data_IF_613352182591
#
_entry.id   IF_613352182591
#
_cell.length_a   1.000
_cell.length_b   1.000
_cell.length_c   1.000
_cell.angle_alpha   90.00
_cell.angle_beta   90.00
_cell.angle_gamma   90.00
#
_symmetry.space_group_name_H-M   'P 1'
#
loop_
_entity.id
_entity.type
_entity.pdbx_description
1 polymer ?
#
# COMPACT_ATOMS: atom_id res chain seq x y z
N UNK A 1 32.09 -1.95 12.68
CA UNK A 1 32.81 -1.02 11.15
C UNK A 1 31.49 -0.61 10.46
N UNK A 2 31.12 0.88 10.16
CA UNK A 2 30.40 1.59 9.59
C UNK A 2 30.32 1.29 8.06
N UNK A 3 29.54 0.64 7.76
CA UNK A 3 28.87 0.48 6.30
C UNK A 3 27.96 1.83 5.95
N UNK A 4 28.13 2.82 5.22
CA UNK A 4 27.41 3.90 4.83
C UNK A 4 26.81 3.26 3.39
N UNK A 5 25.35 3.26 3.75
CA UNK A 5 24.80 3.00 2.47
C UNK A 5 24.66 4.43 2.20
N UNK A 6 25.22 4.29 0.44
CA UNK A 6 24.94 5.63 -0.24
C UNK A 6 23.49 5.88 -1.12
N UNK A 7 22.91 6.62 -0.06
CA UNK A 7 21.37 7.48 -1.16
C UNK A 7 21.66 7.88 -2.27
N UNK A 8 21.69 7.50 -3.19
CA UNK A 8 21.77 8.60 -4.25
C UNK A 8 20.70 8.95 -4.90
N UNK A 9 20.39 10.48 -4.49
CA UNK A 9 19.41 11.19 -5.04
C UNK A 9 19.34 10.80 -6.43
N UNK A 10 18.18 10.34 -7.17
CA UNK A 10 17.39 10.46 -8.29
C UNK A 10 17.31 11.72 -8.51
N UNK A 11 18.04 12.95 -8.89
CA UNK A 11 17.53 14.16 -9.53
C UNK A 11 18.46 14.65 -10.61
N UNK A 12 17.94 14.13 -11.82
CA UNK A 12 18.15 14.13 -12.80
C UNK A 12 16.98 14.45 -13.49
N UNK A 13 16.40 15.33 -14.00
CA UNK A 13 15.69 15.69 -15.25
C UNK A 13 16.65 16.25 -16.06
N UNK A 14 16.59 15.51 -17.09
CA UNK A 14 16.72 16.49 -18.46
C UNK A 14 15.56 16.48 -19.51
N UNK A 15 14.40 16.93 -20.07
CA UNK A 15 13.89 16.81 -20.79
C UNK A 15 14.61 16.22 -22.08
N UNK A 16 13.44 15.35 -22.38
CA UNK A 16 13.86 14.12 -23.55
C UNK A 16 12.51 14.05 -24.32
N UNK A 17 12.09 14.44 -25.24
CA UNK A 17 10.99 14.58 -26.55
C UNK A 17 11.30 13.41 -26.90
N UNK A 18 10.59 12.21 -27.82
CA UNK A 18 10.07 11.86 -28.81
C UNK A 18 10.60 10.38 -28.58
N UNK A 19 9.61 9.40 -28.25
CA UNK A 19 9.29 8.38 -29.34
C UNK A 19 9.16 7.26 -29.20
N UNK A 20 7.95 6.93 -28.52
CA UNK A 20 7.24 5.08 -28.66
C UNK A 20 5.92 5.22 -29.55
N UNK A 21 6.23 5.26 -30.99
CA UNK A 21 4.98 4.69 -31.64
C UNK A 21 4.91 3.41 -30.94
N UNK A 22 3.66 2.39 -30.01
CA UNK A 22 3.67 1.35 -30.38
C UNK A 22 2.10 1.36 -30.22
N UNK A 23 1.43 1.03 -31.19
CA UNK A 23 0.24 0.42 -31.18
C UNK A 23 -0.23 -0.48 -30.48
N UNK A 24 -1.00 -0.57 -29.34
CA UNK A 24 -1.70 -1.18 -28.63
C UNK A 24 -2.84 -1.18 -28.96
N UNK A 25 -3.97 -1.85 -29.73
CA UNK A 25 -5.48 -1.65 -29.98
C UNK A 25 -5.84 -1.87 -28.86
N UNK A 26 -7.91 -1.15 -28.81
CA UNK A 26 -8.52 -1.00 -27.54
C UNK A 26 -9.17 -2.38 -28.47
N UNK A 27 -8.94 -3.45 -27.22
CA UNK A 27 -9.50 -4.73 -26.78
C UNK A 27 -10.13 -4.75 -25.95
N UNK A 28 -11.29 -4.74 -25.27
CA UNK A 28 -12.42 -4.97 -24.39
C UNK A 28 -12.54 -6.23 -24.71
N UNK A 29 -12.21 -7.16 -23.50
CA UNK A 29 -11.83 -8.30 -22.58
C UNK A 29 -11.87 -8.92 -21.27
N UNK A 30 -12.93 -9.01 -20.50
CA UNK A 30 -13.05 -8.72 -19.10
C UNK A 30 -12.80 -10.34 -18.80
N UNK A 31 -11.35 -10.28 -18.89
CA UNK A 31 -10.67 -11.79 -17.93
C UNK A 31 -9.73 -11.46 -16.94
N UNK A 32 -9.25 -10.28 -16.51
CA UNK A 32 -8.01 -10.07 -15.89
C UNK A 32 -8.36 -9.47 -14.76
N UNK A 33 -9.39 -9.27 -14.47
CA UNK A 33 -9.89 -7.70 -13.22
C UNK A 33 -9.89 -8.89 -12.07
N UNK A 34 -10.01 -8.39 -10.94
CA UNK A 34 -9.62 -9.05 -10.10
C UNK A 34 -11.59 -8.98 -9.33
N UNK A 35 -11.80 -9.76 -8.69
CA UNK A 35 -13.30 -10.18 -8.55
C UNK A 35 -13.76 -8.77 -7.51
N UNK A 36 -15.00 -8.55 -7.86
CA UNK A 36 -15.61 -7.18 -6.69
C UNK A 36 -17.00 -8.30 -6.03
N UNK A 37 -17.29 -8.13 -5.07
CA UNK A 37 -17.56 -8.73 -3.98
C UNK A 37 -19.06 -7.92 -3.51
N UNK A 38 -19.67 -7.27 -4.94
CA UNK A 38 -20.84 -6.25 -4.46
C UNK A 38 -21.72 -6.60 -3.27
N UNK A 39 -22.25 -7.69 -2.85
CA UNK A 39 -23.04 -8.28 -2.46
C UNK A 39 -22.66 -8.25 -1.07
N UNK A 40 -21.21 -8.14 -0.58
CA UNK A 40 -20.81 -8.21 1.32
C UNK A 40 -20.41 -6.90 1.29
N UNK A 41 -20.69 -5.76 0.46
CA UNK A 41 -20.38 -4.06 0.79
C UNK A 41 -21.45 -3.62 0.91
N UNK A 42 -21.76 -2.78 1.60
CA UNK A 42 -23.09 -1.79 2.02
C UNK A 42 -23.62 -1.37 0.43
N UNK A 43 -25.26 -1.20 0.24
CA UNK A 43 -25.05 -0.76 -0.58
C UNK A 43 -24.78 0.27 -1.53
N UNK A 44 -25.09 1.92 -0.65
CA UNK A 44 -24.52 2.57 -1.13
C UNK A 44 -23.29 2.63 -1.55
N UNK A 45 -22.08 1.78 -0.97
CA UNK A 45 -20.60 1.59 -1.04
C UNK A 45 -20.68 1.24 -2.36
N UNK A 46 -21.58 0.13 -2.44
CA UNK A 46 -21.75 -1.28 -3.93
C UNK A 46 -22.18 0.30 -4.90
N UNK A 47 -22.75 1.06 -4.89
CA UNK A 47 -23.22 1.65 -5.66
C UNK A 47 -22.14 2.60 -6.45
N UNK A 48 -21.32 3.27 -5.51
CA UNK A 48 -20.42 4.28 -5.32
C UNK A 48 -19.21 3.64 -6.31
N UNK A 49 -18.81 2.09 -5.96
CA UNK A 49 -17.98 1.37 -6.76
C UNK A 49 -18.19 1.20 -7.99
N UNK A 50 -19.27 0.85 -8.48
CA UNK A 50 -19.71 0.57 -9.47
C UNK A 50 -19.61 1.91 -10.21
N UNK A 51 -20.32 2.91 -10.00
CA UNK A 51 -19.79 4.26 -10.46
C UNK A 51 -18.30 4.93 -10.92
N UNK A 52 -17.50 4.44 -10.11
CA UNK A 52 -16.19 4.62 -10.44
C UNK A 52 -15.34 3.00 -11.43
N UNK A 53 -15.70 2.08 -11.08
CA UNK A 53 -15.64 0.63 -12.15
C UNK A 53 -15.51 0.91 -13.03
N UNK A 54 -17.23 1.11 -13.29
CA UNK A 54 -17.71 1.55 -14.92
C UNK A 54 -17.39 2.70 -15.52
N UNK A 55 -17.39 4.18 -14.56
CA UNK A 55 -16.88 5.38 -15.28
C UNK A 55 -15.45 5.58 -15.09
N UNK A 56 -14.56 4.75 -14.66
CA UNK A 56 -13.57 5.31 -15.40
C UNK A 56 -12.99 5.72 -16.22
N UNK A 57 -12.15 6.83 -16.52
CA UNK A 57 -11.33 7.12 -17.40
C UNK A 57 -9.25 6.27 -17.25
N UNK A 58 -9.62 5.80 -16.60
CA UNK A 58 -7.91 5.01 -16.35
C UNK A 58 -8.39 3.73 -15.36
N UNK A 59 -7.45 3.15 -15.70
CA UNK A 59 -7.11 1.62 -15.00
C UNK A 59 -5.90 1.40 -15.10
N UNK A 60 -5.41 0.85 -14.10
CA UNK A 60 -3.90 0.53 -13.10
C UNK A 60 -3.92 -0.93 -12.89
N UNK A 61 -3.47 -2.03 -13.61
CA UNK A 61 -3.16 -3.42 -13.19
C UNK A 61 -1.54 -3.33 -12.36
N UNK A 62 -1.44 -4.35 -11.06
CA UNK A 62 -0.08 -4.93 -11.15
C UNK A 62 -0.82 -6.32 -10.50
N UNK A 63 -0.09 -7.47 -11.48
CA UNK A 63 -0.35 -8.53 -11.52
C UNK A 63 1.33 -9.49 -11.05
N UNK A 64 1.06 -10.77 -9.80
CA UNK A 64 1.70 -11.89 -9.74
C UNK A 64 3.21 -11.32 -9.00
N UNK A 65 2.82 -9.46 -8.29
CA UNK A 65 4.04 -9.31 -7.37
C UNK A 65 4.53 -10.03 -6.27
N UNK A 66 5.19 -10.36 -6.33
CA UNK A 66 5.66 -11.25 -5.27
C UNK A 66 6.83 -10.60 -4.11
N UNK A 67 6.55 -11.05 -2.89
CA UNK A 67 6.92 -10.20 -1.51
C UNK A 67 7.61 -11.22 -0.59
N UNK A 68 8.72 -11.18 -0.30
CA UNK A 68 9.49 -12.08 0.39
C UNK A 68 8.70 -11.54 1.77
N UNK A 69 7.74 -11.61 2.55
CA UNK A 69 7.01 -11.93 3.67
C UNK A 69 6.01 -12.81 4.05
N UNK A 70 5.23 -13.07 5.05
CA UNK A 70 4.04 -13.59 5.09
C UNK A 70 2.36 -13.08 5.15
N UNK A 71 1.36 -13.34 4.76
CA UNK A 71 -0.05 -12.82 4.75
C UNK A 71 -0.21 -12.50 5.99
N UNK A 72 0.19 -12.89 7.25
CA UNK A 72 0.08 -12.29 8.37
C UNK A 72 0.56 -10.90 8.62
N UNK A 73 2.20 -10.81 8.39
CA UNK A 73 2.79 -9.32 8.68
C UNK A 73 1.84 -8.65 7.53
N UNK A 74 1.64 -8.71 6.35
CA UNK A 74 1.15 -7.92 5.49
C UNK A 74 -0.26 -7.24 5.56
N UNK A 75 -0.67 -8.34 6.43
CA UNK A 75 -2.40 -8.19 6.62
C UNK A 75 -2.06 -7.08 7.47
N UNK A 76 -1.36 -7.37 8.92
CA UNK A 76 -1.09 -6.91 10.09
C UNK A 76 -0.56 -5.01 9.52
N UNK A 77 -0.04 -4.50 8.84
CA UNK A 77 0.16 -3.14 8.03
C UNK A 77 -1.09 -2.40 7.63
N UNK A 78 -1.41 -3.49 6.46
CA UNK A 78 -2.71 -2.97 5.71
C UNK A 78 -4.01 -2.55 6.59
N UNK A 79 -3.78 -3.15 7.76
CA UNK A 79 -5.23 -3.06 8.63
C UNK A 79 -5.03 -1.89 9.80
N UNK A 80 -3.56 -1.24 9.70
CA UNK A 80 -3.30 -0.66 10.56
C UNK A 80 -2.54 0.91 9.61
N UNK A 81 -3.50 1.79 8.81
CA UNK A 81 -2.11 2.65 8.19
C UNK A 81 -1.64 3.48 8.66
N UNK A 82 -2.54 4.26 9.29
CA UNK A 82 -1.94 4.89 10.83
C UNK A 82 -0.81 4.86 10.97
N UNK A 83 -0.63 3.81 11.98
CA UNK A 83 0.54 2.89 12.65
C UNK A 83 1.42 2.89 11.82
N UNK A 84 1.27 2.42 10.89
CA UNK A 84 1.98 1.84 9.30
C UNK A 84 2.98 2.79 8.81
N UNK A 85 2.36 4.11 8.83
CA UNK A 85 2.92 5.41 8.16
C UNK A 85 3.76 5.99 9.05
N UNK A 86 3.38 5.64 10.81
CA UNK A 86 4.02 6.44 11.48
C UNK A 86 5.46 5.42 11.56
N UNK A 87 5.27 4.30 11.81
CA UNK A 87 6.49 3.11 11.30
C UNK A 87 7.24 3.45 10.07
N UNK A 88 7.31 3.24 9.26
CA UNK A 88 8.13 3.92 7.91
C UNK A 88 8.69 5.40 7.91
N UNK A 89 7.50 6.12 8.85
CA UNK A 89 8.44 7.79 8.27
C UNK A 89 9.49 7.33 9.69
N UNK A 90 9.79 6.68 11.09
CA UNK A 90 10.46 6.32 11.89
C UNK A 90 11.54 5.97 11.48
N UNK A 91 11.13 5.35 10.46
CA UNK A 91 12.44 3.95 9.47
C UNK A 91 13.11 4.44 8.89
N UNK A 92 12.40 6.10 8.06
CA UNK A 92 13.21 6.79 7.03
C UNK A 92 12.84 5.80 5.97
N UNK A 93 12.05 5.01 5.83
CA UNK A 93 11.45 4.52 4.05
C UNK A 93 10.38 5.26 3.29
N UNK A 94 10.00 5.85 4.24
CA UNK A 94 8.82 6.51 3.60
C UNK A 94 8.24 8.23 4.11
N UNK A 95 8.06 8.62 3.62
CA UNK A 95 7.80 10.33 4.20
C UNK A 95 6.14 10.76 4.18
N UNK A 96 5.53 10.01 4.01
CA UNK A 96 4.12 10.24 3.79
C UNK A 96 3.26 10.01 5.10
N UNK A 97 2.41 10.87 5.45
CA UNK A 97 1.36 10.53 6.61
C UNK A 97 -0.17 9.65 6.49
N UNK A 98 -0.47 9.03 7.42
CA UNK A 98 -1.88 8.71 7.36
C UNK A 98 -2.53 9.27 8.92
N UNK A 99 -3.61 9.79 8.23
CA UNK A 99 -4.36 10.28 9.52
C UNK A 99 -5.93 9.64 9.84
N UNK A 100 -6.60 9.13 10.45
CA UNK A 100 -7.73 9.34 10.67
C UNK A 100 -8.53 10.19 11.25
N UNK A 101 -10.00 10.37 10.47
CA UNK A 101 -10.68 11.39 10.35
C UNK A 101 -12.28 10.31 10.23
N UNK A 102 -12.61 10.25 11.47
CA UNK A 102 -14.05 9.63 11.88
C UNK A 102 -13.61 8.04 11.08
N UNK A 103 -14.46 7.74 10.28
CA UNK A 103 -14.58 6.03 9.60
C UNK A 103 -13.75 6.19 8.12
N UNK A 104 -12.50 7.87 8.02
CA UNK A 104 -12.29 7.98 7.13
C UNK A 104 -10.50 7.56 7.41
N UNK A 105 -9.66 7.76 6.52
CA UNK A 105 -8.19 7.83 6.37
C UNK A 105 -7.65 9.11 5.64
N UNK A 106 -6.85 9.62 5.89
CA UNK A 106 -6.19 10.95 5.13
C UNK A 106 -4.84 10.90 5.26
N UNK A 107 -4.90 10.53 3.87
CA UNK A 107 -3.30 10.12 3.16
C UNK A 107 -2.90 11.66 2.68
N UNK A 108 -1.53 12.09 2.89
CA UNK A 108 -0.38 13.34 2.09
C UNK A 108 0.97 13.13 2.24
N UNK A 109 1.23 12.89 0.95
CA UNK A 109 2.80 12.73 0.70
C UNK A 109 3.52 13.90 0.60
N UNK A 110 2.69 15.15 1.30
CA UNK A 110 4.01 16.48 1.38
C UNK A 110 4.37 16.70 -0.06
N UNK A 111 4.23 16.09 -0.98
CA UNK A 111 4.62 16.68 -2.53
C UNK A 111 3.19 16.85 -3.67
N UNK A 112 2.02 17.78 -2.60
CA UNK A 112 1.13 17.95 -3.43
C UNK A 112 0.09 16.63 -3.67
N UNK A 113 0.10 15.47 -3.60
CA UNK A 113 -0.73 14.43 -3.74
C UNK A 113 -1.20 13.88 -1.90
N UNK A 114 -2.99 14.12 -2.10
CA UNK A 114 -3.34 13.71 -0.45
C UNK A 114 -4.72 12.64 -1.42
N UNK A 115 -4.88 12.18 -0.36
CA UNK A 115 -6.24 11.49 -0.63
C UNK A 115 -7.58 10.79 0.96
N UNK A 116 -8.84 11.37 0.48
CA UNK A 116 -9.08 10.25 1.78
C UNK A 116 -9.89 8.97 1.60
N UNK A 117 -9.96 8.23 1.82
CA UNK A 117 -10.29 6.89 1.54
C UNK A 117 -10.69 6.16 3.14
N UNK A 118 -11.11 5.08 2.71
CA UNK A 118 -11.57 3.31 3.31
C UNK A 118 -11.20 2.36 2.66
N UNK A 119 -11.65 1.26 3.89
CA UNK A 119 -11.44 0.10 3.58
C UNK A 119 -13.29 -0.45 3.82
N UNK A 120 -13.92 -0.56 2.52
CA UNK A 120 -15.34 -1.06 2.45
C UNK A 120 -15.01 -2.21 2.17
N UNK A 121 -14.30 -3.45 1.95
CA UNK A 121 -14.55 -4.58 1.84
C UNK A 121 -13.25 -5.34 2.27
N UNK A 122 -13.20 -6.24 3.51
CA UNK A 122 -12.09 -7.00 3.78
C UNK A 122 -12.61 -8.41 4.02
N UNK A 123 -12.18 -9.60 3.26
CA UNK A 123 -12.44 -10.73 3.80
C UNK A 123 -11.37 -11.82 3.23
N UNK A 124 -10.90 -12.68 4.14
CA UNK A 124 -10.35 -13.79 3.53
C UNK A 124 -8.64 -12.51 3.29
N UNK A 125 -8.15 -13.51 1.74
CA UNK A 125 -7.29 -12.48 0.80
C UNK A 125 -7.71 -11.33 0.36
N UNK A 126 -8.56 -10.52 0.41
CA UNK A 126 -9.31 -9.45 -0.51
C UNK A 126 -9.52 -8.35 0.34
N UNK A 127 -9.38 -7.36 -0.40
CA UNK A 127 -9.53 -6.13 0.04
C UNK A 127 -9.90 -4.83 -0.83
N UNK A 128 -10.74 -4.15 -0.54
CA UNK A 128 -11.59 -3.03 -1.36
C UNK A 128 -11.64 -1.77 -0.79
N UNK A 129 -10.63 -0.93 -1.31
CA UNK A 129 -10.38 0.63 -0.96
C UNK A 129 -10.96 1.48 -1.76
N UNK A 130 -11.61 2.65 -1.51
CA UNK A 130 -12.63 3.61 -2.15
C UNK A 130 -12.13 4.75 -1.07
N UNK A 131 -11.80 5.99 -2.34
CA UNK A 131 -11.44 7.31 -1.65
C UNK A 131 -11.67 7.99 -2.57
N UNK A 132 -11.34 9.44 -2.31
CA UNK A 132 -10.87 10.62 -3.38
C UNK A 132 -8.95 11.10 -3.62
N UNK A 133 -9.11 11.86 -4.66
CA UNK A 133 -7.73 11.83 -4.70
C UNK A 133 -8.04 13.47 -5.07
N UNK A 134 -6.75 14.24 -4.64
CA UNK A 134 -6.53 15.59 -4.92
C UNK A 134 -4.51 15.72 -5.30
N UNK A 135 -4.46 15.97 -6.44
CA UNK A 135 -3.02 16.39 -7.08
C UNK A 135 -2.88 17.73 -7.52
N UNK A 136 -2.00 18.28 -6.40
CA UNK A 136 -1.40 19.65 -7.42
C UNK A 136 0.00 19.51 -7.30
N UNK A 137 0.50 20.30 -8.74
CA UNK A 137 1.50 20.65 -8.56
C UNK A 137 1.69 21.81 -8.89
N UNK A 138 3.00 22.18 -8.16
CA UNK A 138 3.45 24.04 -8.16
C UNK A 138 4.65 24.13 -8.99
N UNK A 139 5.02 23.39 -9.87
CA UNK A 139 6.50 23.91 -10.78
C UNK A 139 5.75 24.14 -12.53
N UNK A 140 5.50 25.47 -12.86
CA UNK A 140 5.15 25.89 -14.40
C UNK A 140 4.00 26.47 -14.42
N UNK A 141 2.85 25.24 -14.40
CA UNK A 141 1.42 25.58 -14.71
C UNK A 141 0.88 24.63 -14.03
N UNK A 142 -0.07 25.11 -12.83
CA UNK A 142 -0.64 24.77 -11.64
C UNK A 142 -2.04 24.07 -12.40
N UNK A 143 -1.56 22.59 -12.57
CA UNK A 143 -2.40 21.55 -12.64
C UNK A 143 -2.73 21.42 -11.08
N UNK A 144 -4.27 21.07 -11.13
CA UNK A 144 -5.24 20.72 -9.94
C UNK A 144 -5.82 19.28 -10.76
N UNK A 145 -5.52 17.99 -10.51
CA UNK A 145 -6.40 17.05 -10.93
C UNK A 145 -6.85 16.53 -9.02
N UNK A 146 -8.14 15.82 -9.37
CA UNK A 146 -8.67 15.32 -8.39
C UNK A 146 -9.84 14.74 -8.69
N UNK A 147 -10.71 13.50 -8.10
CA UNK A 147 -11.25 12.60 -8.29
C UNK A 147 -11.81 11.67 -7.59
N UNK A 148 -12.16 10.02 -8.25
CA UNK A 148 -12.23 9.16 -6.93
C UNK A 148 -11.66 8.17 -7.73
N UNK A 149 -11.71 7.03 -6.59
CA UNK A 149 -10.68 5.84 -6.67
C UNK A 149 -11.34 4.68 -6.18
N UNK A 150 -10.80 3.60 -6.65
CA UNK A 150 -11.76 2.17 -6.13
C UNK A 150 -10.08 1.36 -6.63
N UNK A 151 -9.62 0.90 -5.45
CA UNK A 151 -8.74 -0.12 -5.80
C UNK A 151 -9.25 -1.54 -4.75
N UNK A 152 -8.85 -2.83 -5.47
CA UNK A 152 -9.18 -4.04 -5.46
C UNK A 152 -7.66 -4.99 -5.43
N UNK A 153 -7.78 -5.40 -4.08
CA UNK A 153 -6.27 -5.68 -3.36
C UNK A 153 -6.41 -7.94 -3.84
N UNK A 154 -5.92 -8.35 -4.03
CA UNK A 154 -5.72 -9.61 -3.62
C UNK A 154 -4.37 -9.88 -3.64
N UNK A 155 -4.42 -10.91 -2.39
CA UNK A 155 -2.80 -11.47 -2.14
C UNK A 155 -3.05 -13.08 -2.18
N UNK A 156 -1.89 -13.82 -2.13
CA UNK A 156 -2.03 -15.10 -1.69
C UNK A 156 -0.46 -15.89 -1.47
N UNK A 157 -0.75 -16.55 -0.89
CA UNK A 157 0.14 -17.69 -0.10
C UNK A 157 1.12 -18.06 -1.37
N UNK A 158 2.15 -18.11 -1.45
CA UNK A 158 3.26 -18.66 -2.20
C UNK A 158 3.95 -19.76 -1.27
N UNK A 159 5.16 -20.26 -1.86
CA UNK A 159 6.55 -21.31 -1.17
C UNK A 159 7.11 -19.51 -1.10
N UNK A 160 7.91 -19.83 -0.12
CA UNK A 160 8.97 -18.16 0.52
C UNK A 160 8.33 -17.28 0.36
N UNK A 161 6.86 -16.76 0.15
CA UNK A 161 6.89 -15.53 0.34
C UNK A 161 4.89 -15.48 0.24
N UNK A 162 4.80 -13.98 -0.29
CA UNK A 162 3.20 -13.92 -1.01
C UNK A 162 3.39 -13.36 -2.18
N UNK A 163 2.36 -13.63 -3.15
CA UNK A 163 2.12 -12.87 -4.62
C UNK A 163 0.88 -11.52 -4.00
N UNK A 164 1.01 -10.73 -4.47
CA UNK A 164 0.16 -9.70 -4.73
C UNK A 164 -0.56 -9.37 -6.13
N UNK A 165 -2.03 -9.07 -6.33
CA UNK A 165 -2.52 -8.26 -7.51
C UNK A 165 -3.51 -7.38 -6.89
N UNK A 166 -3.20 -6.06 -7.79
CA UNK A 166 -3.85 -5.16 -7.44
C UNK A 166 -4.60 -4.19 -8.88
N UNK A 167 -5.74 -4.13 -8.53
CA UNK A 167 -6.83 -3.40 -9.87
C UNK A 167 -6.83 -1.82 -9.02
N UNK A 168 -6.48 -1.02 -9.47
CA UNK A 168 -6.79 0.41 -9.66
C UNK A 168 -7.37 1.30 -10.77
N UNK A 169 -8.54 1.67 -9.97
CA UNK A 169 -9.64 2.21 -10.82
C UNK A 169 -9.74 3.90 -10.28
N UNK A 170 -9.47 4.79 -11.81
CA UNK A 170 -9.18 5.97 -10.80
C UNK A 170 -10.64 6.53 -12.01
N UNK A 171 -11.31 7.68 -11.81
CA UNK A 171 -12.36 8.47 -12.21
C UNK A 171 -12.27 10.04 -12.02
N UNK A 172 -11.94 10.70 -12.43
CA UNK A 172 -11.96 11.94 -12.74
C UNK A 172 -12.98 13.07 -12.89
N UNK A 173 -12.96 14.34 -11.71
CA UNK A 173 -14.02 14.96 -11.29
C UNK A 173 -13.60 15.64 -13.01
N UNK A 174 -14.93 16.25 -13.70
CA UNK A 174 -15.00 17.32 -14.98
C UNK A 174 -14.58 18.91 -14.33
N UNK A 175 -14.06 18.91 -13.13
CA UNK A 175 -14.41 20.55 -13.19
C UNK A 175 -13.03 20.77 -12.43
N UNK A 176 -12.31 19.80 -12.27
CA UNK A 176 -10.31 20.22 -12.02
C UNK A 176 -9.92 20.43 -13.28
N UNK A 177 -10.53 20.47 -14.30
CA UNK A 177 -10.12 20.45 -15.62
C UNK A 177 -9.38 22.31 -16.09
N UNK A 178 -8.78 22.48 -15.63
CA UNK A 178 -8.23 24.08 -16.34
C UNK A 178 -7.76 23.91 -17.87
N UNK A 179 -8.62 23.86 -18.40
CA UNK A 179 -8.41 23.93 -20.27
C UNK A 179 -7.35 23.24 -20.80
N UNK A 180 -6.41 22.14 -20.06
CA UNK A 180 -5.66 21.33 -20.56
C UNK A 180 -6.20 20.14 -21.27
N UNK A 181 -5.98 20.35 -22.65
CA UNK A 181 -5.79 18.85 -23.51
C UNK A 181 -5.87 17.65 -23.39
N UNK A 182 -6.96 16.86 -24.42
CA UNK A 182 -6.71 15.73 -24.59
C UNK A 182 -5.80 14.37 -23.90
N UNK A 183 -5.13 14.66 -22.56
CA UNK A 183 -3.78 13.90 -22.80
C UNK A 183 -3.78 13.50 -21.29
N UNK A 184 -4.88 14.13 -20.52
CA UNK A 184 -5.38 14.18 -19.13
C UNK A 184 -5.18 12.74 -18.36
N UNK A 185 -5.85 11.10 -19.35
CA UNK A 185 -5.48 9.89 -18.44
C UNK A 185 -4.68 9.40 -18.79
N UNK A 186 -3.39 10.06 -19.57
CA UNK A 186 -1.78 9.57 -19.57
C UNK A 186 -0.72 10.38 -18.05
N UNK A 187 -1.66 11.66 -18.17
CA UNK A 187 -0.21 12.31 -17.11
C UNK A 187 -1.25 11.66 -15.67
N UNK A 188 -2.30 11.16 -15.28
CA UNK A 188 -3.34 10.61 -14.01
C UNK A 188 -2.26 9.57 -14.03
N UNK A 189 -2.63 8.69 -15.02
CA UNK A 189 -1.76 7.49 -15.10
C UNK A 189 -0.21 7.48 -14.46
N UNK A 190 0.37 8.26 -14.73
CA UNK A 190 1.94 8.42 -14.53
C UNK A 190 2.01 8.40 -13.08
N UNK A 191 1.07 9.97 -12.67
CA UNK A 191 1.50 10.44 -11.44
C UNK A 191 1.02 9.50 -10.29
N UNK A 192 -0.66 9.15 -10.28
CA UNK A 192 -1.10 8.47 -9.48
C UNK A 192 -0.55 6.69 -9.28
N UNK A 193 -0.01 6.51 -10.68
CA UNK A 193 0.31 4.94 -10.55
C UNK A 193 1.97 5.26 -9.82
N UNK A 194 2.61 6.04 -10.13
CA UNK A 194 4.12 6.43 -8.83
C UNK A 194 3.47 6.07 -7.54
N UNK A 195 2.93 7.24 -7.46
CA UNK A 195 2.38 7.17 -6.04
C UNK A 195 1.86 5.81 -5.35
N UNK A 196 0.80 5.01 -6.26
CA UNK A 196 0.28 3.85 -5.34
C UNK A 196 1.50 2.94 -5.47
N UNK A 197 2.30 2.88 -6.51
CA UNK A 197 3.68 1.72 -6.38
C UNK A 197 4.51 2.23 -5.42
N UNK A 198 5.06 3.91 -5.38
CA UNK A 198 5.59 3.95 -3.92
C UNK A 198 5.32 3.54 -2.71
N UNK A 199 3.90 3.84 -2.34
CA UNK A 199 2.52 3.25 -1.18
C UNK A 199 3.27 1.42 -1.14
N UNK A 200 2.94 0.96 -2.17
CA UNK A 200 2.94 -0.51 -2.64
C UNK A 200 4.74 -0.73 -2.19
N UNK A 201 5.61 -0.60 -2.51
CA UNK A 201 6.83 -0.50 -2.22
C UNK A 201 6.93 -0.39 -0.78
N UNK A 202 6.86 0.80 0.01
CA UNK A 202 7.22 1.25 0.96
C UNK A 202 6.60 0.01 2.11
N UNK A 203 5.20 -0.66 1.84
CA UNK A 203 4.59 -1.67 2.39
C UNK A 203 5.49 -3.13 2.32
N UNK A 204 5.98 -2.98 1.09
CA UNK A 204 6.79 -4.28 0.75
C UNK A 204 8.15 -4.55 1.69
N UNK A 205 9.04 -3.31 1.22
CA UNK A 205 9.93 -3.00 2.15
C UNK A 205 9.92 -3.41 3.32
N UNK A 206 9.03 -2.76 3.85
CA UNK A 206 8.72 -2.62 5.80
C UNK A 206 8.56 -4.18 5.77
N UNK A 207 7.44 -4.93 5.28
CA UNK A 207 6.88 -6.03 5.49
C UNK A 207 8.12 -7.37 5.14
N UNK A 208 9.04 -7.35 4.79
CA UNK A 208 10.23 -8.12 4.27
C UNK A 208 11.34 -7.62 5.21
N UNK A 209 11.38 -6.89 5.84
CA UNK A 209 12.52 -5.97 6.63
C UNK A 209 11.75 -7.14 8.25
N UNK A 210 10.91 -6.90 8.58
CA UNK A 210 9.92 -7.36 9.73
C UNK A 210 10.17 -9.06 9.61
N UNK A 211 9.82 -9.69 8.64
CA UNK A 211 9.56 -10.88 8.25
C UNK A 211 11.38 -11.05 8.48
N UNK A 212 12.06 -10.82 7.87
CA UNK A 212 13.75 -11.38 8.38
C UNK A 212 14.57 -11.27 9.79
N UNK A 213 13.98 -9.80 9.93
CA UNK A 213 14.88 -9.43 11.54
C UNK A 213 13.70 -8.50 12.15
N UNK A 214 11.98 -9.01 13.26
CA UNK A 214 11.84 -8.38 13.93
C UNK A 214 12.13 -7.43 14.69
N UNK A 215 13.48 -8.30 15.22
CA UNK A 215 14.28 -7.67 16.52
C UNK A 215 15.00 -6.29 16.06
N UNK A 216 15.54 -6.47 15.11
CA UNK A 216 16.44 -5.02 15.07
C UNK A 216 15.04 -4.28 14.39
N UNK A 217 13.97 -4.18 13.77
CA UNK A 217 12.72 -3.59 13.58
C UNK A 217 12.52 -2.71 15.07
N UNK A 218 12.02 -3.53 15.91
CA UNK A 218 11.71 -3.33 17.09
C UNK A 218 12.86 -2.19 17.85
N UNK A 219 13.88 -2.60 17.79
CA UNK A 219 15.26 -1.76 18.44
C UNK A 219 15.12 -0.71 17.84
N UNK A 220 15.15 -0.19 16.64
CA UNK A 220 14.81 1.24 15.73
C UNK A 220 13.58 1.84 16.06
N UNK A 221 12.26 1.53 16.37
CA UNK A 221 11.03 1.46 17.33
C UNK A 221 11.20 2.02 18.41
N UNK A 222 11.74 1.22 19.54
CA UNK A 222 11.23 1.45 21.04
C UNK A 222 11.90 2.82 21.30
N UNK A 223 12.42 3.60 20.68
CA UNK A 223 12.73 5.01 21.25
C UNK A 223 12.26 5.50 20.60
N UNK A 224 11.22 5.28 19.70
CA UNK A 224 10.53 5.89 18.60
C UNK A 224 9.08 7.38 19.39
N UNK A 225 9.15 8.74 18.72
CA UNK A 225 8.39 9.43 19.55
C UNK A 225 7.13 9.61 18.73
N UNK A 226 6.50 8.36 17.48
CA UNK A 226 5.30 8.36 16.48
C UNK A 226 4.85 7.48 17.04
N UNK A 227 5.71 6.33 17.59
CA UNK A 227 4.76 5.67 18.03
C UNK A 227 4.40 5.47 19.30
N UNK A 228 3.33 5.13 20.16
CA UNK A 228 2.54 4.80 21.70
C UNK A 228 2.99 3.71 22.23
N UNK A 229 3.56 3.51 23.45
CA UNK A 229 3.40 2.36 24.11
C UNK A 229 2.61 1.00 23.53
N UNK A 230 1.73 1.59 23.60
CA UNK A 230 0.61 0.75 23.34
C UNK A 230 0.80 -0.52 21.81
N UNK A 231 0.88 0.69 20.80
CA UNK A 231 1.44 0.20 19.79
C UNK A 231 2.87 -0.38 19.86
N UNK A 232 4.00 -0.57 19.92
CA UNK A 232 5.08 -1.00 20.47
C UNK A 232 4.91 -2.56 21.09
N UNK A 233 4.43 -1.92 22.06
CA UNK A 233 3.90 -3.48 23.01
C UNK A 233 3.01 -4.80 21.84
N UNK A 234 2.23 -4.13 20.76
CA UNK A 234 1.38 -4.58 20.28
C UNK A 234 2.33 -5.65 19.48
N UNK A 235 3.51 -4.42 18.90
CA UNK A 235 4.15 -5.12 17.72
C UNK A 235 5.29 -6.21 18.19
N UNK A 236 6.01 -6.05 19.50
CA UNK A 236 6.48 -6.83 20.31
C UNK A 236 5.49 -8.14 20.36
N UNK A 237 4.38 -8.14 20.60
CA UNK A 237 3.64 -9.56 21.36
C UNK A 237 3.88 -9.97 19.97
N UNK A 238 3.43 -9.56 18.62
CA UNK A 238 2.99 -10.04 17.60
C UNK A 238 4.35 -10.84 16.64
N UNK A 239 5.07 -10.32 17.05
CA UNK A 239 6.44 -10.61 15.73
C UNK A 239 7.93 -10.89 16.85
N UNK A 240 7.57 -10.45 18.36
CA UNK A 240 8.90 -11.09 18.51
C UNK A 240 9.00 -12.08 19.72
N UNK A 241 7.54 -11.90 20.15
CA UNK A 241 7.07 -13.26 21.07
C UNK A 241 6.47 -14.22 20.52
N UNK A 242 5.63 -14.41 19.67
CA UNK A 242 5.09 -15.43 19.00
C UNK A 242 6.48 -15.92 17.97
N UNK A 243 7.49 -15.74 18.16
CA UNK A 243 9.04 -15.97 17.05
C UNK A 243 9.81 -16.59 17.74
N UNK A 244 9.92 -17.08 19.63
CA UNK A 244 10.49 -17.69 19.92
C UNK A 244 10.28 -19.07 19.87
N UNK A 245 10.95 -19.84 19.67
CA UNK A 245 10.40 -21.36 19.84
C UNK A 245 10.09 -21.65 21.00
N UNK A 246 8.83 -22.11 21.43
CA UNK A 246 8.64 -22.52 22.49
C UNK A 246 10.12 -23.53 22.75
N UNK A 247 10.97 -23.06 23.55
CA UNK A 247 11.97 -24.27 24.59
C UNK A 247 11.24 -25.11 24.97
N UNK A 248 11.11 -26.49 24.29
CA UNK A 248 10.89 -27.76 24.75
C UNK A 248 11.76 -27.56 25.85
N UNK A 249 11.33 -27.59 27.22
CA UNK A 249 11.69 -27.91 28.84
C UNK A 249 10.74 -29.10 28.69
N UNK A 250 11.39 -30.44 28.04
CA UNK A 250 10.89 -31.61 28.21
C UNK A 250 11.44 -31.81 30.00
N UNK A 251 10.83 -31.23 30.86
CA UNK A 251 10.77 -31.62 32.28
C UNK A 251 11.26 -33.19 32.18
N UNK A 252 12.49 -33.25 32.51
CA UNK A 252 13.40 -34.32 33.19
C UNK A 252 12.67 -34.83 34.56
N UNK A 253 11.33 -35.27 34.99
CA UNK A 253 10.67 -36.05 35.82
C UNK A 253 10.88 -37.67 35.63
N UNK A 254 11.31 -38.25 36.54
CA UNK A 254 11.41 -39.94 36.81
C UNK A 254 11.66 -40.61 35.80
N UNK A 255 12.43 -41.23 36.13
CA UNK A 255 12.82 -42.61 36.26
C UNK A 255 14.15 -43.34 36.68
N UNK A 256 13.63 -42.73 38.27
CA UNK A 256 14.09 -43.73 39.48
C UNK A 256 13.31 -44.98 39.57
N UNK A 257 14.08 -46.23 39.25
CA UNK A 257 13.23 -47.46 39.64
C UNK A 257 13.48 -49.03 38.47
N UNK A 258 14.08 -50.21 39.10
CA UNK A 258 14.77 -51.03 38.40
C UNK A 258 16.32 -50.88 37.97
N UNK A 259 17.09 -51.79 38.03
CA UNK A 259 17.55 -52.18 38.63
C UNK A 259 19.10 -52.54 40.03
#
# INVERSE_FOLDING_TARGET
MRGKMKYTRYMIFPLLILNLTAAIGFTDEDSDKLPIFFKSISVKESEKLKKIVEGKDTFIEWREEEIETTPFIFNYLLNRPVMTSNILKELGIAAYQIEKDGDLLQFDDGEGFSSEFKTIYKKGENKIYLGNYIYTTGIGVPVRLSGEWASVLRYKKKEGGMEIDIDLYLKSDEQGLSKVTKNIPFIIKSVIGEKADSYIESIRELSEWIHKDPGEVYNLLKDSRELNSKELNEFKERFLLLSLPFHTSQVSLCQSSSH
#
